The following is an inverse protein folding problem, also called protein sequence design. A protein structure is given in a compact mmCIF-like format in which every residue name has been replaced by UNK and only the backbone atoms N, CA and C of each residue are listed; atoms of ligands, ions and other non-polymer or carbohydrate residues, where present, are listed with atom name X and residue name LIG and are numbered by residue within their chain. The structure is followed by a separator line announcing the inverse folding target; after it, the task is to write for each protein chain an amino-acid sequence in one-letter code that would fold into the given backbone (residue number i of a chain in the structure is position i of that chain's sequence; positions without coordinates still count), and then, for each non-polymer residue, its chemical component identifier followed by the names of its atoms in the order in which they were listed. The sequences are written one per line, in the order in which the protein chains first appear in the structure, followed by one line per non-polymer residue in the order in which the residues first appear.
data_IF_717709265150
#
_entry.id   IF_717709265150
#
_cell.length_a   1.000
_cell.length_b   1.000
_cell.length_c   1.000
_cell.angle_alpha   90.00
_cell.angle_beta   90.00
_cell.angle_gamma   90.00
#
_symmetry.space_group_name_H-M   'P 1'
#
loop_
_entity.id
_entity.type
_entity.pdbx_description
1 polymer ?
#
# COMPACT_ATOMS: atom_id res chain seq x y z
N UNK A 1 -9.56 -9.90 -11.18
CA UNK A 1 -8.31 -9.61 -9.79
C UNK A 1 -7.72 -10.51 -10.70
N UNK A 2 -6.37 -10.48 -10.32
CA UNK A 2 -5.18 -11.52 -10.61
C UNK A 2 -5.11 -12.27 -9.36
N UNK A 3 -5.23 -13.43 -9.83
CA UNK A 3 -5.17 -14.32 -8.98
C UNK A 3 -3.24 -15.23 -8.70
N UNK A 4 -3.15 -14.96 -7.96
CA UNK A 4 -1.85 -15.11 -7.92
C UNK A 4 -1.10 -16.78 -7.42
N UNK A 5 -2.22 -17.57 -6.97
CA UNK A 5 -2.47 -18.28 -6.57
C UNK A 5 -2.66 -19.48 -7.80
N UNK A 6 -2.43 -18.70 -8.56
CA UNK A 6 -3.31 -19.97 -10.45
C UNK A 6 -2.37 -19.30 -11.48
N UNK A 7 -1.46 -20.38 -11.45
CA UNK A 7 -0.62 -20.54 -12.84
C UNK A 7 -0.97 -20.23 -14.22
N UNK A 8 -2.48 -20.60 -14.49
CA UNK A 8 -2.78 -20.05 -15.32
C UNK A 8 -3.34 -19.01 -15.73
N UNK A 9 -3.91 -18.35 -14.32
CA UNK A 9 -4.32 -16.72 -14.21
C UNK A 9 -2.78 -15.64 -14.81
N UNK A 10 -1.61 -16.18 -13.55
CA UNK A 10 -0.56 -15.48 -13.81
C UNK A 10 -0.21 -15.85 -15.35
N UNK A 11 0.12 -16.43 -16.39
CA UNK A 11 0.53 -16.88 -17.63
C UNK A 11 -0.38 -15.86 -18.27
N UNK A 12 -1.56 -15.80 -18.17
CA UNK A 12 -2.54 -15.09 -18.86
C UNK A 12 -2.17 -13.32 -18.61
N UNK A 13 -1.69 -13.24 -17.77
CA UNK A 13 -1.11 -11.35 -17.49
C UNK A 13 0.61 -10.91 -17.67
N UNK A 14 0.64 -12.03 -18.33
CA UNK A 14 2.28 -11.80 -18.57
C UNK A 14 2.44 -10.75 -19.84
N UNK A 15 3.42 -9.38 -19.96
CA UNK A 15 3.97 -9.16 -18.30
C UNK A 15 2.85 -8.20 -17.30
N UNK A 16 3.38 -9.33 -16.29
CA UNK A 16 2.28 -8.15 -15.29
C UNK A 16 2.57 -6.93 -14.70
N UNK A 17 1.89 -5.93 -15.10
CA UNK A 17 1.83 -5.10 -14.82
C UNK A 17 1.61 -4.20 -13.74
N UNK A 18 2.60 -3.96 -13.06
CA UNK A 18 2.42 -3.20 -11.67
C UNK A 18 3.00 -2.27 -11.45
N UNK A 19 1.76 -1.30 -10.87
CA UNK A 19 1.85 0.55 -11.06
C UNK A 19 2.80 1.01 -9.47
N UNK A 20 3.93 1.35 -10.05
CA UNK A 20 4.58 1.80 -8.75
C UNK A 20 4.04 2.63 -8.26
N UNK A 21 3.82 2.35 -6.68
CA UNK A 21 3.22 3.29 -6.06
C UNK A 21 1.64 4.07 -5.72
N UNK A 22 1.18 2.90 -6.51
CA UNK A 22 -0.39 3.42 -6.90
C UNK A 22 -0.68 3.53 -8.29
N UNK A 23 0.28 4.34 -9.29
CA UNK A 23 0.26 4.42 -10.28
C UNK A 23 1.19 5.91 -11.13
N UNK A 24 0.49 6.35 -11.77
CA UNK A 24 1.35 6.69 -13.46
C UNK A 24 1.08 8.47 -13.02
N UNK A 25 2.62 8.89 -13.23
CA UNK A 25 3.12 10.32 -12.97
C UNK A 25 2.04 11.14 -13.80
N UNK A 26 0.95 11.41 -12.56
CA UNK A 26 0.30 12.55 -13.26
C UNK A 26 0.00 13.97 -12.43
N UNK A 27 0.19 15.30 -12.60
CA UNK A 27 0.18 16.48 -11.84
C UNK A 27 -0.89 15.97 -10.27
N UNK A 28 -2.17 15.77 -11.22
CA UNK A 28 -3.08 15.39 -9.82
C UNK A 28 -3.17 14.30 -9.22
N UNK A 29 -1.84 13.44 -9.23
CA UNK A 29 -2.67 12.11 -8.62
C UNK A 29 -1.00 11.56 -8.28
N UNK A 30 -0.66 12.17 -7.08
CA UNK A 30 0.52 11.96 -6.50
C UNK A 30 0.84 9.98 -5.77
N UNK A 31 1.81 10.17 -5.48
CA UNK A 31 2.19 8.63 -5.85
C UNK A 31 1.24 7.99 -4.16
N UNK A 32 1.12 6.87 -4.18
CA UNK A 32 0.12 6.25 -3.28
C UNK A 32 -1.40 7.11 -2.99
N UNK A 33 -2.06 8.00 -3.56
CA UNK A 33 -3.17 8.14 -3.74
C UNK A 33 -4.05 7.66 -4.17
N UNK A 34 -5.33 8.37 -4.01
CA UNK A 34 -6.78 7.79 -4.28
C UNK A 34 -6.65 7.74 -6.01
N UNK A 35 -6.17 9.05 -6.29
CA UNK A 35 -6.06 9.28 -7.69
C UNK A 35 -5.47 8.33 -8.77
N UNK A 36 -4.42 7.97 -8.71
CA UNK A 36 -3.09 7.64 -8.70
C UNK A 36 -3.81 5.69 -9.33
N UNK A 37 -4.24 5.03 -7.76
CA UNK A 37 -4.90 3.51 -7.99
C UNK A 37 -5.79 3.99 -8.73
N UNK A 38 -6.86 4.94 -8.92
CA UNK A 38 -7.92 5.56 -10.04
C UNK A 38 -7.00 4.93 -11.12
N UNK A 39 -6.18 5.68 -11.27
CA UNK A 39 -5.45 5.93 -12.43
C UNK A 39 -5.05 4.76 -12.96
N UNK A 40 -4.02 3.77 -12.53
CA UNK A 40 -3.77 2.44 -12.66
C UNK A 40 -4.58 1.40 -13.28
N UNK A 41 -5.51 1.63 -12.78
CA UNK A 41 -6.76 0.40 -12.83
C UNK A 41 -7.09 1.00 -14.40
N UNK A 42 -7.75 2.89 -14.45
CA UNK A 42 -7.88 2.27 -16.06
C UNK A 42 -7.29 2.58 -16.91
N UNK A 43 -5.68 2.41 -16.50
CA UNK A 43 -4.72 1.87 -17.49
C UNK A 43 -4.36 0.29 -18.08
N UNK A 44 -5.37 -0.35 -17.61
CA UNK A 44 -5.37 -1.81 -17.35
C UNK A 44 -3.97 -2.12 -16.89
N UNK A 45 -3.18 -1.55 -15.60
CA UNK A 45 -2.42 -2.66 -14.91
C UNK A 45 -2.74 -3.75 -13.99
N UNK A 46 -2.52 -4.91 -13.95
CA UNK A 46 -2.82 -5.74 -12.85
C UNK A 46 -2.57 -5.77 -11.50
N UNK A 47 -1.79 -4.88 -10.92
CA UNK A 47 -1.62 -4.53 -9.88
C UNK A 47 -1.38 -3.52 -9.62
N UNK A 48 -1.10 -2.67 -8.46
CA UNK A 48 -0.66 -1.46 -7.75
C UNK A 48 0.63 -1.79 -6.78
N UNK A 49 1.29 -1.23 -6.93
CA UNK A 49 2.29 -1.55 -5.65
C UNK A 49 2.21 -0.01 -4.71
N UNK A 50 2.14 -0.19 -2.95
CA UNK A 50 1.42 0.48 -2.02
C UNK A 50 2.82 0.43 -0.85
N UNK A 51 3.54 1.57 -0.58
CA UNK A 51 3.88 1.66 0.15
C UNK A 51 3.01 1.96 1.78
N UNK A 52 2.98 1.46 2.87
CA UNK A 52 2.75 1.14 3.85
C UNK A 52 3.75 1.72 4.80
N UNK A 53 2.95 2.75 5.74
CA UNK A 53 3.70 3.22 6.94
C UNK A 53 2.61 2.90 8.49
N UNK A 54 2.96 3.01 9.35
CA UNK A 54 2.05 3.18 10.75
C UNK A 54 1.92 4.68 11.42
N UNK A 55 0.88 5.01 11.58
CA UNK A 55 0.58 5.96 12.10
C UNK A 55 0.57 5.58 13.73
N UNK A 56 0.31 6.78 14.23
CA UNK A 56 1.13 6.70 15.81
C UNK A 56 -0.35 6.15 16.75
N UNK A 57 -1.51 6.18 16.14
CA UNK A 57 -2.64 5.13 16.22
C UNK A 57 -2.61 3.89 15.84
N UNK A 58 -1.63 3.20 15.45
CA UNK A 58 -0.78 2.09 14.89
C UNK A 58 -2.69 1.87 13.71
N UNK A 59 -2.42 2.53 12.74
CA UNK A 59 -3.38 2.45 11.49
C UNK A 59 -2.49 2.39 10.44
N UNK A 60 -2.55 1.29 9.74
CA UNK A 60 -1.92 1.30 8.47
C UNK A 60 -2.21 2.69 7.60
N UNK A 61 -1.43 2.99 6.85
CA UNK A 61 -1.42 4.33 5.95
C UNK A 61 -0.23 4.45 5.22
N UNK A 62 -0.81 4.96 3.96
CA UNK A 62 -0.38 5.02 2.70
C UNK A 62 0.60 6.10 2.03
N UNK A 63 1.87 6.10 2.33
CA UNK A 63 3.10 7.07 2.09
C UNK A 63 4.10 6.39 2.27
N UNK A 64 5.00 6.99 1.27
CA UNK A 64 6.73 6.69 1.25
C UNK A 64 7.41 7.88 2.42
N UNK A 65 7.63 9.16 1.86
CA UNK A 65 8.00 9.77 2.74
C UNK A 65 9.10 10.40 1.60
N UNK A 66 10.24 10.95 2.28
CA UNK A 66 11.30 11.38 1.35
C UNK A 66 12.81 9.88 2.15
N UNK A 67 13.46 9.59 0.74
CA UNK A 67 13.82 8.46 1.11
C UNK A 67 13.11 7.17 1.44
N UNK A 68 11.94 6.75 1.73
CA UNK A 68 11.01 6.13 2.34
C UNK A 68 10.72 6.08 3.41
N UNK A 69 11.10 7.14 4.62
CA UNK A 69 11.24 7.11 5.80
C UNK A 69 10.03 7.74 6.25
N UNK A 70 9.24 7.89 5.58
CA UNK A 70 8.03 8.67 5.90
C UNK A 70 8.19 9.83 6.76
N UNK A 71 9.03 10.88 6.07
CA UNK A 71 8.98 12.11 6.74
C UNK A 71 7.81 13.30 5.67
N UNK A 72 7.10 14.09 6.50
CA UNK A 72 5.95 15.28 5.81
C UNK A 72 6.28 15.82 5.20
N UNK A 73 7.44 16.70 5.68
CA UNK A 73 8.22 18.03 4.75
C UNK A 73 7.64 18.42 3.98
N UNK A 74 8.39 17.25 2.75
CA UNK A 74 8.84 17.55 1.26
C UNK A 74 7.23 17.51 0.43
N UNK A 75 6.54 16.62 1.46
CA UNK A 75 5.26 15.96 0.16
C UNK A 75 3.99 17.00 0.97
N UNK A 76 3.82 16.73 2.17
CA UNK A 76 2.92 17.65 3.01
C UNK A 76 3.25 19.11 3.63
N UNK A 77 4.46 19.62 3.99
CA UNK A 77 4.39 20.67 4.21
C UNK A 77 4.20 20.92 5.47
N UNK A 78 4.37 19.46 6.11
CA UNK A 78 4.10 19.25 7.89
C UNK A 78 5.86 18.87 8.49
N UNK A 79 6.04 19.59 9.37
CA UNK A 79 7.53 19.33 10.12
C UNK A 79 6.57 17.31 10.89
N UNK A 80 7.83 16.40 10.64
CA UNK A 80 7.53 15.15 11.16
C UNK A 80 7.78 14.15 10.56
N UNK A 81 7.23 13.19 11.00
CA UNK A 81 7.44 11.87 10.20
C UNK A 81 5.30 11.20 10.58
N UNK A 82 5.12 10.15 9.81
CA UNK A 82 3.77 9.81 9.83
C UNK A 82 3.56 9.16 10.75
N UNK A 83 4.40 8.68 11.88
CA UNK A 83 4.28 7.47 13.24
C UNK A 83 4.36 8.69 13.82
N UNK A 84 4.53 10.19 13.85
CA UNK A 84 4.64 11.03 14.79
C UNK A 84 2.41 12.10 15.07
N UNK A 85 1.67 11.02 14.15
CA UNK A 85 0.64 11.81 13.74
C UNK A 85 -0.62 10.87 13.43
N UNK A 86 -1.57 11.05 14.26
CA UNK A 86 -2.73 9.68 14.32
C UNK A 86 -3.39 9.91 12.63
N UNK A 87 -4.23 8.55 12.60
CA UNK A 87 -5.01 8.86 11.32
C UNK A 87 -5.59 9.15 11.04
N UNK A 88 -6.12 10.24 11.47
CA UNK A 88 -7.28 11.42 11.62
C UNK A 88 -6.34 12.57 11.08
N UNK A 89 -5.61 13.21 12.13
CA UNK A 89 -4.49 14.26 11.60
C UNK A 89 -3.82 14.16 10.25
N UNK A 90 -3.43 13.03 9.97
CA UNK A 90 -3.22 12.54 8.83
C UNK A 90 -3.86 12.80 6.99
N UNK A 91 -5.22 12.38 7.80
CA UNK A 91 -6.12 12.23 6.53
C UNK A 91 -6.52 13.71 6.61
N UNK A 92 -6.12 15.20 7.15
CA UNK A 92 -6.14 16.25 7.29
C UNK A 92 -5.32 17.25 6.16
N UNK A 93 -4.19 16.08 6.15
CA UNK A 93 -2.87 16.66 5.26
C UNK A 93 -2.67 16.64 3.64
N UNK A 94 -2.88 17.83 3.00
CA UNK A 94 -2.82 17.88 1.60
C UNK A 94 -1.47 17.15 1.11
N UNK A 95 -1.66 16.61 0.16
CA UNK A 95 -0.62 16.03 -0.67
C UNK A 95 -0.04 16.68 -1.87
N UNK A 96 1.18 17.36 -1.67
CA UNK A 96 2.05 17.47 -2.34
C UNK A 96 0.80 18.82 -3.39
N UNK A 97 -0.05 18.85 -2.25
CA UNK A 97 -0.85 20.20 -3.33
C UNK A 97 -1.79 20.14 -4.08
N UNK A 98 -2.00 19.20 -3.74
CA UNK A 98 -3.31 18.58 -4.37
C UNK A 98 -4.31 18.47 -3.56
N UNK A 99 -5.71 18.08 -3.96
CA UNK A 99 -6.68 17.73 -3.11
C UNK A 99 -7.03 16.19 -2.44
N UNK A 100 -5.69 15.85 -2.88
CA UNK A 100 -5.37 14.41 -2.73
C UNK A 100 -5.06 14.32 -1.12
N UNK A 101 -5.65 13.12 -0.05
CA UNK A 101 -5.12 12.97 0.70
C UNK A 101 -4.12 11.63 1.41
N UNK A 102 -3.36 11.21 2.38
CA UNK A 102 -2.86 10.43 2.94
C UNK A 102 -4.22 9.32 3.19
N UNK A 103 -4.07 8.20 2.41
CA UNK A 103 -5.15 6.60 2.92
C UNK A 103 -4.94 6.27 3.80
N UNK A 104 -5.24 5.62 4.60
CA UNK A 104 -5.67 4.15 5.04
C UNK A 104 -5.50 2.81 4.35
N UNK A 105 -4.57 2.20 4.41
CA UNK A 105 -4.53 0.65 3.70
C UNK A 105 -6.09 0.37 3.51
N UNK A 106 -6.97 0.55 4.53
CA UNK A 106 -8.16 0.02 4.13
C UNK A 106 -8.70 0.65 2.89
N UNK A 107 -9.29 2.06 2.84
CA UNK A 107 -9.47 2.88 2.00
C UNK A 107 -8.44 2.48 0.70
N UNK A 108 -7.73 1.91 0.75
CA UNK A 108 -7.45 2.15 -0.76
C UNK A 108 -7.21 -0.12 -1.39
N UNK A 109 -7.44 -0.66 -0.32
CA UNK A 109 -7.92 -1.70 -0.30
C UNK A 109 -9.62 -2.05 -1.06
N UNK A 110 -10.22 -1.08 -0.40
CA UNK A 110 -11.64 -0.61 -0.79
C UNK A 110 -11.43 -0.41 -2.51
N UNK A 111 -10.53 0.42 -2.71
CA UNK A 111 -10.52 0.63 -4.32
C UNK A 111 -9.53 -0.45 -4.93
N UNK A 112 -9.39 -0.94 -4.32
CA UNK A 112 -8.67 -2.41 -5.52
C UNK A 112 -9.18 -3.23 -5.47
N UNK A 113 -10.07 -3.63 -4.47
CA UNK A 113 -11.55 -4.50 -4.75
C UNK A 113 -12.35 -3.95 -6.02
N UNK A 114 -12.59 -2.62 -5.70
CA UNK A 114 -13.49 -1.93 -6.35
C UNK A 114 -13.39 -1.86 -7.95
N UNK A 115 -11.60 -1.96 -8.30
CA UNK A 115 -11.37 -1.66 -9.79
C UNK A 115 -10.30 -3.32 -10.11
N UNK A 116 -10.65 -4.08 -9.26
CA UNK A 116 -9.89 -5.55 -10.00
C UNK A 116 -8.41 -5.32 -9.61
N UNK A 117 -7.85 -4.74 -9.21
CA UNK A 117 -6.48 -4.40 -8.87
C UNK A 117 -6.04 -5.46 -7.90
N UNK A 118 -5.03 -6.22 -8.18
CA UNK A 118 -3.84 -6.82 -6.90
C UNK A 118 -3.21 -6.04 -6.30
N UNK A 119 -2.62 -6.38 -5.33
CA UNK A 119 -1.97 -5.55 -4.41
C UNK A 119 -0.16 -5.78 -4.50
N UNK A 120 0.91 -5.28 -4.93
CA UNK A 120 2.04 -5.21 -4.00
C UNK A 120 2.04 -4.70 -2.49
N UNK A 121 2.57 -5.03 -1.65
CA UNK A 121 2.69 -4.35 -0.73
C UNK A 121 4.36 -4.10 0.13
N UNK A 122 4.67 -2.87 -0.05
CA UNK A 122 6.31 -2.69 0.67
C UNK A 122 5.66 -1.79 1.87
N UNK A 123 6.36 -2.38 2.74
CA UNK A 123 6.50 -2.19 4.11
C UNK A 123 7.44 -0.70 4.58
N UNK A 124 6.78 0.17 4.43
CA UNK A 124 7.89 0.94 5.19
C UNK A 124 8.39 1.13 6.54
N UNK A 125 9.57 1.69 7.12
CA UNK A 125 10.15 1.65 8.08
C UNK A 125 9.25 2.33 9.06
N UNK A 126 8.47 1.90 9.81
CA UNK A 126 8.17 2.36 11.09
C UNK A 126 9.92 1.94 11.80
N UNK A 127 10.34 3.54 12.61
CA UNK A 127 11.31 3.43 13.21
C UNK A 127 11.40 2.39 14.62
N UNK A 128 10.09 1.78 15.01
CA UNK A 128 9.93 0.66 15.19
C UNK A 128 10.51 -0.60 14.98
N UNK A 129 11.52 -1.06 16.03
CA UNK A 129 12.39 -2.44 16.18
C UNK A 129 11.85 -3.14 16.97
N UNK A 130 10.68 -4.02 17.50
CA UNK A 130 9.92 -4.65 16.13
C UNK A 130 8.81 -3.61 15.87
N UNK A 131 7.95 -4.67 15.01
CA UNK A 131 6.78 -3.37 14.44
C UNK A 131 5.88 -3.58 15.33
N UNK A 132 5.18 -3.02 15.55
CA UNK A 132 3.90 -2.95 16.76
C UNK A 132 3.25 -4.54 16.24
N UNK A 133 2.69 -5.47 17.37
CA UNK A 133 1.91 -6.25 16.96
C UNK A 133 0.27 -6.05 15.89
N UNK A 134 -0.36 -4.66 16.69
CA UNK A 134 -1.44 -4.60 16.52
C UNK A 134 -1.82 -3.74 14.52
N UNK A 135 -0.85 -2.87 14.23
CA UNK A 135 0.03 -2.89 13.41
C UNK A 135 -0.72 -4.05 12.20
N UNK A 136 0.52 -5.09 12.21
CA UNK A 136 0.91 -6.16 11.92
C UNK A 136 -0.81 -7.01 12.20
N UNK A 137 -1.45 -6.93 12.72
CA UNK A 137 -2.65 -7.73 13.38
C UNK A 137 -3.90 -7.29 12.11
N UNK A 138 -4.13 -5.62 11.95
CA UNK A 138 -4.88 -4.89 11.07
C UNK A 138 -4.52 -5.16 10.26
N UNK A 139 -3.30 -5.49 9.29
CA UNK A 139 -3.16 -5.64 8.03
C UNK A 139 -3.72 -6.95 7.36
N UNK A 140 -3.62 -7.96 8.63
CA UNK A 140 -3.95 -9.19 7.98
C UNK A 140 -5.69 -9.52 8.01
N UNK A 141 -5.63 -8.60 8.90
CA UNK A 141 -7.84 -8.62 9.21
C UNK A 141 -7.69 -7.82 7.75
N UNK A 142 -7.53 -6.93 7.43
CA UNK A 142 -8.03 -5.98 6.14
C UNK A 142 -8.28 -7.07 4.90
N UNK A 143 -7.25 -7.86 4.95
CA UNK A 143 -6.81 -8.76 4.02
C UNK A 143 -7.83 -9.71 3.66
N UNK A 144 -8.12 -10.20 5.33
CA UNK A 144 -9.20 -11.85 5.00
C UNK A 144 -10.28 -10.95 4.59
N UNK A 145 -10.37 -10.21 5.40
CA UNK A 145 -12.53 -9.95 5.40
C UNK A 145 -12.61 -9.43 4.00
N UNK A 146 -10.93 -9.27 3.19
CA UNK A 146 -11.81 -8.32 1.45
C UNK A 146 -11.36 -9.82 1.29
N UNK A 147 -10.80 -10.97 1.23
CA UNK A 147 -10.59 -12.47 0.34
C UNK A 147 -9.71 -11.86 -0.84
N UNK A 148 -8.51 -10.85 0.10
CA UNK A 148 -7.51 -10.47 -0.99
C UNK A 148 -6.37 -11.38 -1.02
N UNK A 149 -6.50 -12.35 -0.09
CA UNK A 149 -5.03 -13.33 -0.08
C UNK A 149 -4.46 -14.06 -0.87
N UNK A 150 -5.36 -14.05 -2.21
CA UNK A 150 -4.86 -14.74 -3.32
C UNK A 150 -3.98 -13.67 -4.75
N UNK A 151 -4.26 -12.40 -4.33
CA UNK A 151 -3.77 -10.98 -4.83
C UNK A 151 -3.05 -10.23 -4.41
N UNK A 152 -2.61 -10.34 -3.18
CA UNK A 152 -1.52 -9.67 -2.61
C UNK A 152 -0.17 -10.22 -2.53
N UNK A 153 0.66 -9.41 -2.62
CA UNK A 153 2.07 -9.67 -2.48
C UNK A 153 2.90 -8.86 -1.43
N UNK A 154 3.65 -9.41 -0.93
CA UNK A 154 4.98 -8.33 -0.26
C UNK A 154 5.98 -8.97 -0.43
N UNK A 155 6.95 -6.99 -0.74
CA UNK A 155 8.17 -6.95 -0.62
C UNK A 155 9.18 -7.64 0.63
N UNK A 156 8.31 -7.47 1.42
CA UNK A 156 9.24 -7.68 3.07
C UNK A 156 9.55 -8.99 3.25
N UNK A 157 10.98 -9.03 3.92
CA UNK A 157 11.70 -10.49 4.10
C UNK A 157 12.04 -10.34 5.12
N UNK A 158 11.28 -9.52 6.87
CA UNK A 158 11.22 -9.31 7.85
C UNK A 158 10.39 -10.43 8.22
N UNK A 159 11.11 -11.51 9.00
CA UNK A 159 10.81 -12.65 9.90
C UNK A 159 9.21 -12.57 10.52
N UNK A 160 9.30 -11.62 11.20
CA UNK A 160 7.70 -11.20 12.26
C UNK A 160 6.24 -10.75 10.82
N UNK A 161 6.88 -9.94 9.83
CA UNK A 161 5.76 -10.17 8.83
C UNK A 161 5.72 -11.16 7.72
N UNK A 162 6.74 -12.12 7.93
CA UNK A 162 6.32 -13.64 7.21
C UNK A 162 5.66 -14.80 8.16
N UNK A 163 5.83 -14.36 9.40
CA UNK A 163 4.68 -14.94 10.11
C UNK A 163 3.42 -15.06 10.35
N UNK A 164 3.37 -13.69 9.74
CA UNK A 164 1.73 -13.21 9.98
C UNK A 164 0.76 -12.90 8.60
N UNK A 165 1.63 -12.78 7.44
CA UNK A 165 1.33 -13.08 6.27
C UNK A 165 1.88 -14.63 5.55
N UNK A 166 1.72 -15.47 5.91
CA UNK A 166 2.02 -16.55 5.24
C UNK A 166 1.16 -17.25 3.97
N UNK A 167 -0.02 -16.44 3.84
CA UNK A 167 -1.13 -16.57 2.81
C UNK A 167 -0.62 -16.26 1.13
N UNK A 168 0.05 -14.40 1.61
CA UNK A 168 0.63 -14.06 0.54
C UNK A 168 1.61 -14.14 -0.50
N UNK A 169 1.71 -13.83 -1.91
CA UNK A 169 2.51 -14.66 -2.28
C UNK A 169 3.76 -13.76 -2.34
N UNK A 170 5.28 -14.13 -2.67
CA UNK A 170 6.27 -13.59 -2.63
C UNK A 170 7.03 -13.12 -4.33
N UNK A 171 7.16 -12.38 -3.94
CA UNK A 171 8.32 -11.99 -5.26
C UNK A 171 9.25 -12.55 -5.06
N UNK A 172 9.80 -13.43 -6.35
CA UNK A 172 9.55 -13.49 -7.41
C UNK A 172 8.06 -14.22 -7.59
N UNK A 173 6.93 -14.26 -8.08
CA UNK A 173 6.01 -15.11 -8.43
C UNK A 173 6.67 -16.20 -9.08
N UNK A 174 6.64 -17.79 -8.68
CA UNK A 174 7.04 -18.71 -9.57
C UNK A 174 6.41 -19.47 -10.32
#
# INVERSE_FOLDING_TARGET
MINLHDQIDIAAHRPIMIAHRGGVIAPDAPENSQNAIKLAAKQGYDMVELDICCAADHVPVLFHGHGGRGGLLVDCGVAGNIGDFTRSELAQLSYRGTDQQILTLEQALDLCVHHDLGVMLDMKTVDANPLPVDYLQQVVELFTERNMAHAIMTLSLRPEVRAVLPATTLWPIR
#
